data_IF_174101284456
#
_entry.id   IF_174101284456
#
_cell.length_a   1.000
_cell.length_b   1.000
_cell.length_c   1.000
_cell.angle_alpha   90.00
_cell.angle_beta   90.00
_cell.angle_gamma   90.00
#
_symmetry.space_group_name_H-M   'P 1'
#
loop_
_entity.id
_entity.type
_entity.pdbx_description
1 polymer ?
#
# COMPACT_ATOMS: atom_id res chain seq x y z
N UNK A 1 -9.93 12.88 -29.14
CA UNK A 1 -9.21 12.34 -28.80
C UNK A 1 -8.64 11.66 -30.42
N UNK A 2 -7.09 11.83 -30.79
CA UNK A 2 -6.54 11.42 -31.98
C UNK A 2 -6.28 9.71 -31.39
N UNK A 3 -7.02 8.87 -32.54
CA UNK A 3 -6.57 7.73 -32.13
C UNK A 3 -5.88 7.47 -33.20
N UNK A 4 -3.98 7.35 -33.20
CA UNK A 4 -3.44 7.15 -33.73
C UNK A 4 -3.11 5.56 -34.73
N UNK A 5 -4.06 4.82 -34.62
CA UNK A 5 -3.98 3.64 -35.97
C UNK A 5 -3.29 2.37 -34.96
N UNK A 6 -3.08 2.55 -33.46
CA UNK A 6 -1.82 1.68 -33.02
C UNK A 6 -3.36 0.85 -32.54
N UNK A 7 -2.91 -0.62 -32.90
CA UNK A 7 -3.65 -1.86 -31.99
C UNK A 7 -3.11 -1.98 -30.60
N UNK A 8 -4.08 -1.32 -29.83
CA UNK A 8 -3.35 -0.97 -28.37
C UNK A 8 -3.48 -2.62 -27.40
N UNK A 9 -2.18 -3.29 -27.24
CA UNK A 9 -2.45 -4.47 -26.62
C UNK A 9 -2.53 -4.93 -25.17
N UNK A 10 -3.29 -5.90 -24.83
CA UNK A 10 -3.34 -5.83 -23.48
C UNK A 10 -1.81 -5.53 -22.53
N UNK A 11 -1.06 -6.27 -23.32
CA UNK A 11 0.18 -6.01 -22.87
C UNK A 11 1.00 -4.72 -22.45
N UNK A 12 0.43 -3.87 -23.43
CA UNK A 12 0.78 -2.57 -23.32
C UNK A 12 -0.21 -1.37 -22.36
N UNK A 13 -1.42 -2.00 -22.34
CA UNK A 13 -2.15 -1.46 -21.21
C UNK A 13 -1.35 -1.93 -19.59
N UNK A 14 -1.69 -3.73 -19.68
CA UNK A 14 -0.98 -4.49 -18.33
C UNK A 14 0.93 -3.15 -18.10
N UNK A 15 1.42 -2.79 -18.96
CA UNK A 15 2.84 -2.10 -19.09
C UNK A 15 2.25 -0.01 -18.25
N UNK A 16 1.42 -0.27 -18.83
CA UNK A 16 1.18 1.59 -18.61
C UNK A 16 0.58 1.54 -16.87
N UNK A 17 -0.16 0.27 -17.09
CA UNK A 17 -1.16 0.65 -15.34
C UNK A 17 0.02 0.49 -14.37
N UNK A 18 0.91 -0.83 -14.61
CA UNK A 18 2.28 -0.96 -13.66
C UNK A 18 3.31 0.55 -13.49
N UNK A 19 3.55 1.12 -14.42
CA UNK A 19 4.26 2.15 -14.52
C UNK A 19 3.90 3.52 -14.35
N UNK A 20 2.27 3.53 -14.09
CA UNK A 20 1.48 4.57 -13.12
C UNK A 20 0.63 4.15 -12.02
N UNK A 21 1.24 3.24 -11.02
CA UNK A 21 1.22 2.58 -10.24
C UNK A 21 1.88 3.88 -9.04
N UNK A 22 1.46 3.66 -7.76
CA UNK A 22 2.11 4.33 -6.39
C UNK A 22 3.16 3.65 -6.43
N UNK A 23 4.27 4.40 -5.99
CA UNK A 23 5.75 3.48 -5.21
C UNK A 23 5.26 2.76 -4.31
N UNK A 24 4.12 2.70 -3.28
CA UNK A 24 3.98 1.74 -2.48
C UNK A 24 3.85 0.05 -3.16
N UNK A 25 3.09 0.52 -4.34
CA UNK A 25 3.18 -0.60 -4.99
C UNK A 25 4.44 -1.85 -5.37
N UNK A 26 5.30 -0.57 -5.56
CA UNK A 26 6.89 -1.28 -6.17
C UNK A 26 6.96 -2.69 -5.95
N UNK A 27 6.84 -3.22 -4.93
CA UNK A 27 6.98 -4.89 -4.44
C UNK A 27 6.44 -5.73 -5.42
N UNK A 28 4.77 -5.19 -6.04
CA UNK A 28 4.18 -5.84 -6.76
C UNK A 28 4.57 -5.88 -8.52
N UNK A 29 5.17 -4.38 -8.74
CA UNK A 29 5.97 -4.33 -10.19
C UNK A 29 6.79 -4.89 -10.27
N UNK A 30 7.92 -5.31 -9.33
CA UNK A 30 9.06 -6.35 -9.09
C UNK A 30 8.50 -7.30 -9.57
N UNK A 31 7.26 -8.33 -8.62
CA UNK A 31 7.32 -9.77 -8.89
C UNK A 31 7.12 -9.92 -10.15
N UNK A 32 5.83 -8.46 -10.48
CA UNK A 32 4.86 -9.18 -12.02
C UNK A 32 5.86 -8.92 -13.39
N UNK A 33 7.17 -8.13 -13.19
CA UNK A 33 8.03 -7.95 -14.22
C UNK A 33 9.29 -9.39 -14.50
N UNK A 34 9.84 -10.12 -13.06
CA UNK A 34 10.17 -11.02 -13.25
C UNK A 34 9.52 -12.27 -13.12
N UNK A 35 8.47 -12.59 -13.26
CA UNK A 35 7.29 -13.75 -13.53
C UNK A 35 7.25 -13.92 -15.28
N UNK A 36 7.47 -12.28 -16.01
CA UNK A 36 7.60 -12.27 -17.52
C UNK A 36 6.42 -12.65 -17.73
N UNK A 37 5.15 -12.64 -16.90
CA UNK A 37 3.60 -13.36 -17.90
C UNK A 37 2.72 -12.25 -18.27
N UNK A 38 3.41 -10.96 -18.46
CA UNK A 38 3.03 -10.13 -18.70
C UNK A 38 2.06 -9.93 -20.55
N UNK A 39 2.11 -11.10 -21.15
CA UNK A 39 0.99 -11.49 -22.04
C UNK A 39 -0.20 -11.74 -21.61
N UNK A 40 -0.17 -12.93 -20.59
CA UNK A 40 -1.00 -13.84 -20.38
C UNK A 40 -2.00 -12.78 -19.08
N UNK A 41 -1.47 -12.02 -19.01
CA UNK A 41 -2.39 -11.26 -17.77
C UNK A 41 -3.80 -10.26 -18.14
N UNK A 42 -4.64 -10.97 -17.84
CA UNK A 42 -6.47 -10.29 -18.11
C UNK A 42 -5.98 -9.22 -17.21
N UNK A 43 -6.49 -7.92 -18.28
CA UNK A 43 -6.53 -6.34 -17.42
C UNK A 43 -7.25 -6.22 -16.51
N UNK A 44 -8.40 -6.76 -16.32
CA UNK A 44 -9.46 -7.22 -15.46
C UNK A 44 -9.00 -7.45 -14.16
N UNK A 45 -8.32 -8.59 -14.23
CA UNK A 45 -7.70 -9.34 -13.16
C UNK A 45 -7.05 -8.34 -12.26
N UNK A 46 -6.03 -8.16 -12.92
CA UNK A 46 -4.90 -7.46 -11.98
C UNK A 46 -5.55 -6.33 -11.83
N UNK A 47 -6.69 -5.20 -12.13
CA UNK A 47 -7.20 -3.93 -11.55
C UNK A 47 -8.10 -4.71 -10.81
N UNK A 48 -8.81 -5.92 -10.65
CA UNK A 48 -9.75 -6.30 -9.41
C UNK A 48 -7.99 -6.66 -8.20
N UNK A 49 -7.27 -7.32 -8.50
CA UNK A 49 -6.49 -7.59 -7.73
C UNK A 49 -5.57 -6.50 -7.06
N UNK A 50 -5.20 -5.31 -7.60
CA UNK A 50 -4.78 -3.76 -7.35
C UNK A 50 -5.66 -3.39 -6.50
N UNK A 51 -6.93 -3.32 -6.41
CA UNK A 51 -7.76 -2.60 -5.86
C UNK A 51 -7.92 -3.57 -4.23
N UNK A 52 -8.23 -4.57 -4.95
CA UNK A 52 -8.58 -5.82 -3.47
C UNK A 52 -6.86 -5.41 -2.60
N UNK A 53 -5.78 -5.04 -3.17
CA UNK A 53 -4.40 -5.34 -2.64
C UNK A 53 -4.46 -3.32 -1.88
N UNK A 54 -5.15 -2.72 -2.04
CA UNK A 54 -5.03 -1.16 -1.59
C UNK A 54 -5.96 -0.81 -0.82
N UNK A 55 -7.18 -1.66 -0.48
CA UNK A 55 -8.13 -2.12 -0.17
C UNK A 55 -7.67 -2.79 1.61
N UNK A 56 -6.77 -3.84 1.40
CA UNK A 56 -6.24 -4.45 2.47
C UNK A 56 -5.06 -3.43 3.35
N UNK A 57 -4.29 -2.93 2.19
CA UNK A 57 -3.16 -1.79 2.82
C UNK A 57 -4.12 -0.87 3.91
N UNK A 58 -5.20 -0.19 3.46
CA UNK A 58 -6.02 0.88 3.88
C UNK A 58 -6.44 0.18 5.15
N UNK A 59 -7.04 -0.70 5.37
CA UNK A 59 -7.60 -1.23 6.22
C UNK A 59 -6.50 -1.72 8.02
N UNK A 60 -5.40 -1.93 7.04
CA UNK A 60 -4.18 -2.52 8.05
C UNK A 60 -3.87 -1.38 8.62
N UNK A 61 -3.29 0.20 8.00
CA UNK A 61 -2.97 1.50 7.81
C UNK A 61 -3.96 1.84 9.02
N UNK A 62 -5.60 2.18 9.32
CA UNK A 62 -6.56 2.19 10.48
C UNK A 62 -6.32 1.55 11.44
N UNK A 63 -6.42 0.35 11.29
CA UNK A 63 -5.71 -0.85 12.19
C UNK A 63 -4.45 -0.18 13.14
N UNK A 64 -3.35 0.18 12.34
CA UNK A 64 -2.03 0.60 13.08
C UNK A 64 -2.22 1.75 13.69
N UNK A 65 -3.28 3.11 13.08
CA UNK A 65 -3.53 4.43 13.85
C UNK A 65 -4.45 3.85 15.03
N UNK A 66 -5.68 2.96 15.20
CA UNK A 66 -5.73 2.65 16.77
C UNK A 66 -4.52 1.87 17.80
N UNK A 67 -3.71 1.23 17.51
CA UNK A 67 -3.16 0.16 18.17
C UNK A 67 -1.63 1.36 18.58
N UNK A 68 -1.77 2.46 17.85
CA UNK A 68 -0.41 3.13 18.26
C UNK A 68 -0.97 4.21 19.56
N UNK A 69 -2.41 4.24 19.46
CA UNK A 69 -2.91 5.04 20.86
C UNK A 69 -3.05 4.45 21.91
N UNK A 70 -3.30 2.96 21.90
CA UNK A 70 -3.05 2.15 22.85
C UNK A 70 -1.51 2.34 23.29
N UNK A 71 -0.90 2.16 22.93
CA UNK A 71 0.65 1.81 23.36
C UNK A 71 1.02 2.79 23.89
N UNK A 72 0.95 4.12 23.15
CA UNK A 72 1.13 5.37 23.69
C UNK A 72 0.56 5.41 26.05
N UNK A 73 -0.53 5.24 25.62
CA UNK A 73 -1.38 5.32 26.67
C UNK A 73 -0.29 4.67 27.62
N UNK A 74 0.38 3.39 27.50
CA UNK A 74 1.44 1.98 28.35
C UNK A 74 2.68 2.79 28.89
N UNK A 75 3.40 4.03 27.78
CA UNK A 75 4.74 4.19 27.49
C UNK A 75 4.15 5.67 28.34
N UNK A 76 3.33 6.17 28.77
CA UNK A 76 3.08 7.31 29.25
C UNK A 76 3.36 7.41 30.65
N UNK A 77 2.68 6.22 30.75
CA UNK A 77 2.20 6.26 32.58
C UNK A 77 3.65 5.96 33.37
N UNK A 78 4.95 6.02 32.37
CA UNK A 78 6.76 5.49 33.25
C UNK A 78 7.16 7.22 33.32
N UNK A 79 6.53 8.22 33.08
CA UNK A 79 7.04 9.27 32.71
C UNK A 79 6.67 10.71 33.62
N UNK A 80 5.87 10.07 35.16
CA UNK A 80 5.14 10.97 35.75
C UNK A 80 5.55 10.94 37.69
N UNK A 81 6.67 10.33 37.65
CA UNK A 81 6.64 10.64 39.26
C UNK A 81 7.91 11.82 39.81
N UNK A 82 8.05 12.51 39.80
CA UNK A 82 8.87 13.47 40.67
C UNK A 82 7.72 14.92 41.06
N UNK A 83 6.84 14.64 41.91
CA UNK A 83 6.27 15.20 42.80
C UNK A 83 7.15 15.28 44.35
N UNK A 84 7.96 15.51 44.83
CA UNK A 84 8.14 16.22 46.14
C UNK A 84 7.66 15.67 47.57
N UNK A 85 8.17 14.79 48.40
CA UNK A 85 7.25 14.34 49.87
C UNK A 85 8.49 15.07 50.43
N UNK A 86 8.02 16.22 51.20
CA UNK A 86 8.98 17.10 52.37
C UNK A 86 8.09 16.58 53.23
N UNK A 87 9.52 15.57 54.14
CA UNK A 87 9.92 15.12 55.50
C UNK A 87 9.93 16.18 56.53
N UNK A 88 8.74 16.47 57.49
CA UNK A 88 9.23 17.17 58.41
C UNK A 88 9.23 16.59 59.69
#
# INVERSE_FOLDING_TARGET
>A
MKNCGEKISNQTIVEKILRTLNPKFDHIVVAIEESKKLKEIIVEELQGSLEAHEQRLIEREIEKLGDHQALQAYTSKKVGNNSKGNFR
#
